data_IF_252218617102
#
_entry.id   IF_252218617102
#
_cell.length_a   1.000
_cell.length_b   1.000
_cell.length_c   1.000
_cell.angle_alpha   90.00
_cell.angle_beta   90.00
_cell.angle_gamma   90.00
#
_symmetry.space_group_name_H-M   'P 1'
#
loop_
_entity.id
_entity.type
_entity.pdbx_description
1 polymer ?
#
# COMPACT_ATOMS: atom_id res chain seq x y z
N UNK A 1 -16.66 -77.22 -24.62
CA UNK A 1 -17.54 -76.65 -24.06
C UNK A 1 -18.24 -77.10 -22.18
N UNK A 2 -17.76 -76.36 -21.74
CA UNK A 2 -19.21 -76.24 -20.40
C UNK A 2 -19.31 -74.31 -21.28
N UNK A 3 -20.49 -73.81 -21.16
CA UNK A 3 -21.07 -72.57 -20.09
C UNK A 3 -21.05 -72.03 -18.59
N UNK A 4 -20.81 -71.51 -18.51
CA UNK A 4 -21.40 -70.72 -17.39
C UNK A 4 -20.67 -69.31 -17.13
N UNK A 5 -21.43 -68.10 -17.28
CA UNK A 5 -22.65 -67.41 -16.84
C UNK A 5 -22.08 -66.60 -16.13
N UNK A 6 -21.65 -65.03 -16.28
CA UNK A 6 -22.12 -63.66 -15.61
C UNK A 6 -21.14 -63.91 -14.07
N UNK A 7 -20.18 -63.32 -13.98
CA UNK A 7 -20.01 -62.53 -12.93
C UNK A 7 -20.40 -61.57 -12.93
N UNK A 8 -21.66 -61.48 -12.37
CA UNK A 8 -22.54 -59.69 -11.88
C UNK A 8 -21.53 -59.11 -10.78
N UNK A 9 -22.32 -57.65 -11.89
CA UNK A 9 -21.87 -56.58 -11.06
C UNK A 9 -21.84 -56.51 -9.51
N UNK A 10 -20.93 -56.75 -8.74
CA UNK A 10 -21.65 -56.19 -7.10
C UNK A 10 -21.06 -55.10 -7.16
N UNK A 11 -21.91 -54.07 -7.65
CA UNK A 11 -21.74 -52.83 -7.20
C UNK A 11 -21.92 -52.27 -6.15
N UNK A 12 -20.72 -52.16 -4.99
CA UNK A 12 -20.68 -52.29 -3.50
C UNK A 12 -22.00 -51.56 -3.01
N UNK A 13 -23.26 -51.74 -1.98
CA UNK A 13 -24.40 -51.07 -2.40
C UNK A 13 -23.93 -50.59 -0.63
N UNK A 14 -23.20 -49.43 -0.52
CA UNK A 14 -22.98 -48.40 0.41
C UNK A 14 -23.95 -47.61 0.58
N UNK A 15 -24.59 -47.14 1.53
CA UNK A 15 -25.53 -46.27 2.09
C UNK A 15 -24.96 -45.15 2.01
N UNK A 16 -25.95 -43.80 1.25
CA UNK A 16 -25.45 -42.29 0.92
C UNK A 16 -25.48 -41.94 2.06
N UNK A 17 -23.70 -41.04 2.44
CA UNK A 17 -24.04 -40.60 3.73
C UNK A 17 -24.10 -39.12 3.99
N UNK A 18 -25.52 -39.02 4.18
CA UNK A 18 -26.13 -37.84 3.88
C UNK A 18 -25.55 -36.63 4.49
N UNK A 19 -25.09 -35.55 3.76
CA UNK A 19 -24.48 -34.30 4.43
C UNK A 19 -25.55 -33.06 4.83
N UNK A 20 -25.64 -32.28 5.64
CA UNK A 20 -26.49 -31.40 5.98
C UNK A 20 -25.88 -30.23 4.49
N UNK A 21 -26.21 -29.41 4.33
CA UNK A 21 -26.82 -28.98 2.68
C UNK A 21 -26.24 -27.61 3.43
N UNK A 22 -24.98 -27.43 3.98
CA UNK A 22 -24.06 -26.04 3.60
C UNK A 22 -23.69 -25.42 2.58
N UNK A 23 -23.63 -26.38 1.49
CA UNK A 23 -23.11 -26.54 0.62
C UNK A 23 -23.38 -24.87 -0.20
N UNK A 24 -24.84 -24.59 -0.53
CA UNK A 24 -25.23 -23.64 -1.31
C UNK A 24 -24.92 -22.35 -0.50
N UNK A 25 -24.69 -21.99 0.57
CA UNK A 25 -24.51 -21.00 1.93
C UNK A 25 -22.55 -20.91 1.71
N UNK A 26 -22.02 -22.24 1.24
CA UNK A 26 -20.82 -22.45 0.99
C UNK A 26 -20.39 -21.36 0.18
N UNK A 27 -21.09 -21.62 -1.10
CA UNK A 27 -20.80 -21.15 -2.41
C UNK A 27 -21.35 -19.71 -2.61
N UNK A 28 -22.25 -18.86 -2.17
CA UNK A 28 -22.42 -17.49 -2.09
C UNK A 28 -21.67 -16.94 -1.17
N UNK A 29 -20.92 -17.72 0.09
CA UNK A 29 -20.25 -16.86 0.59
C UNK A 29 -18.60 -16.77 -0.46
N UNK A 30 -18.04 -17.40 -0.89
CA UNK A 30 -16.93 -17.73 -1.53
C UNK A 30 -17.55 -16.58 -2.90
N UNK A 31 -18.45 -16.79 -3.72
CA UNK A 31 -18.98 -15.94 -4.64
C UNK A 31 -19.04 -14.72 -4.00
N UNK A 32 -19.53 -14.08 -3.02
CA UNK A 32 -19.44 -12.88 -2.69
C UNK A 32 -17.65 -12.33 -2.16
N UNK A 33 -17.36 -13.28 -1.96
CA UNK A 33 -15.91 -13.23 -2.17
C UNK A 33 -15.08 -12.89 -3.13
N UNK A 34 -15.59 -13.62 -3.84
CA UNK A 34 -14.35 -13.36 -5.85
C UNK A 34 -15.55 -11.97 -6.22
N UNK A 35 -16.43 -11.63 -5.84
CA UNK A 35 -16.78 -10.25 -6.40
C UNK A 35 -16.62 -9.12 -5.98
N UNK A 36 -16.11 -9.19 -4.54
CA UNK A 36 -15.39 -8.24 -3.40
C UNK A 36 -14.32 -7.78 -3.97
N UNK A 37 -13.01 -9.11 -4.59
CA UNK A 37 -12.12 -8.83 -5.00
C UNK A 37 -11.96 -8.43 -6.19
N UNK A 38 -13.11 -8.35 -7.57
CA UNK A 38 -12.43 -8.26 -8.71
C UNK A 38 -13.56 -6.92 -8.76
N UNK A 39 -14.07 -6.47 -7.05
CA UNK A 39 -14.82 -5.04 -7.37
C UNK A 39 -13.69 -3.88 -6.68
N UNK A 40 -12.46 -4.72 -6.28
CA UNK A 40 -11.43 -3.81 -5.14
C UNK A 40 -10.62 -3.90 -6.23
N UNK A 41 -9.95 -4.54 -6.98
CA UNK A 41 -9.39 -4.79 -8.50
C UNK A 41 -9.66 -3.62 -9.26
N UNK A 42 -10.76 -3.76 -9.97
CA UNK A 42 -11.79 -2.87 -10.71
C UNK A 42 -11.67 -1.05 -10.24
N UNK A 43 -11.50 -1.05 -8.73
CA UNK A 43 -11.44 0.33 -7.96
C UNK A 43 -10.05 1.01 -8.74
N UNK A 44 -9.05 0.36 -8.24
CA UNK A 44 -7.85 0.60 -7.97
C UNK A 44 -7.36 0.70 -9.17
N UNK A 45 -7.37 -0.38 -10.85
CA UNK A 45 -6.80 -0.18 -12.20
C UNK A 45 -6.34 1.46 -12.70
N UNK A 46 -5.64 1.52 -13.35
CA UNK A 46 -5.15 2.44 -13.82
C UNK A 46 -6.32 2.43 -15.29
N UNK A 47 -7.26 3.91 -15.05
CA UNK A 47 -8.18 4.83 -15.52
C UNK A 47 -8.41 4.17 -16.92
N UNK A 48 -6.86 4.15 -17.74
CA UNK A 48 -6.84 4.44 -19.09
C UNK A 48 -7.22 2.80 -19.39
N UNK A 49 -6.99 1.69 -18.63
CA UNK A 49 -6.69 0.20 -18.89
C UNK A 49 -8.32 0.04 -18.37
N UNK A 50 -8.81 0.57 -17.43
CA UNK A 50 -10.39 0.40 -17.25
C UNK A 50 -11.26 0.22 -18.01
N UNK A 51 -11.37 1.33 -18.82
CA UNK A 51 -12.20 1.83 -20.08
C UNK A 51 -12.22 1.03 -21.34
N UNK A 52 -11.23 -0.25 -21.25
CA UNK A 52 -11.15 -0.96 -21.80
C UNK A 52 -11.38 -2.47 -21.81
N UNK A 53 -11.16 -2.93 -20.46
CA UNK A 53 -11.25 -4.12 -19.90
C UNK A 53 -12.48 -4.33 -19.50
N UNK A 54 -13.29 -5.62 -19.67
CA UNK A 54 -14.64 -5.63 -18.86
C UNK A 54 -14.09 -7.10 -17.71
N UNK A 55 -15.16 -7.05 -17.04
CA UNK A 55 -14.67 -7.48 -16.15
C UNK A 55 -14.28 -9.71 -15.69
N UNK A 56 -15.54 -9.74 -17.42
CA UNK A 56 -15.49 -11.51 -17.11
C UNK A 56 -14.44 -11.70 -17.98
N UNK A 57 -14.02 -10.70 -19.53
CA UNK A 57 -12.53 -11.05 -19.87
C UNK A 57 -11.36 -10.84 -19.13
N UNK A 58 -11.31 -9.76 -18.30
CA UNK A 58 -10.39 -9.67 -16.91
C UNK A 58 -10.24 -10.96 -16.27
N UNK A 59 -11.32 -11.37 -15.75
CA UNK A 59 -11.44 -12.75 -14.90
C UNK A 59 -10.71 -14.02 -15.99
N UNK A 60 -11.18 -14.56 -16.74
CA UNK A 60 -11.13 -15.06 -17.85
C UNK A 60 -9.07 -15.53 -18.39
N UNK A 61 -8.94 -14.47 -19.03
CA UNK A 61 -8.27 -14.68 -19.92
C UNK A 61 -6.82 -13.50 -19.44
N UNK A 62 -7.04 -12.63 -18.70
CA UNK A 62 -5.72 -11.73 -18.34
C UNK A 62 -5.34 -11.83 -17.17
N UNK A 63 -5.99 -12.22 -15.92
CA UNK A 63 -5.75 -12.44 -14.74
C UNK A 63 -4.35 -14.04 -14.85
N UNK A 64 -5.15 -14.71 -15.22
CA UNK A 64 -4.24 -16.30 -15.58
C UNK A 64 -3.20 -16.04 -16.04
N UNK A 65 -3.09 -14.92 -17.30
CA UNK A 65 -1.85 -14.51 -17.99
C UNK A 65 -0.91 -14.29 -16.87
N UNK A 66 -1.82 -12.97 -16.24
CA UNK A 66 -1.13 -12.23 -15.37
C UNK A 66 -0.30 -12.52 -14.00
N UNK A 67 -0.45 -13.74 -13.50
CA UNK A 67 0.10 -14.45 -12.75
C UNK A 67 1.37 -15.66 -13.09
N UNK A 68 1.56 -15.69 -14.54
CA UNK A 68 2.30 -16.15 -14.91
C UNK A 68 3.81 -14.69 -15.64
N UNK A 69 3.42 -13.49 -15.78
CA UNK A 69 4.07 -12.64 -16.40
C UNK A 69 4.64 -11.80 -15.07
N UNK A 70 4.03 -11.98 -13.63
CA UNK A 70 4.14 -11.31 -12.61
C UNK A 70 5.78 -11.79 -12.08
N UNK A 71 5.94 -13.11 -12.66
CA UNK A 71 7.27 -13.87 -12.45
C UNK A 71 8.60 -13.88 -13.22
N UNK A 72 9.42 -13.01 -13.21
CA UNK A 72 10.57 -12.74 -14.24
C UNK A 72 11.12 -13.77 -14.14
N UNK A 73 12.22 -14.01 -14.54
CA UNK A 73 12.80 -14.82 -15.03
C UNK A 73 14.60 -14.75 -14.52
N UNK A 74 14.31 -13.46 -12.94
CA UNK A 74 15.60 -12.74 -12.79
C UNK A 74 16.38 -13.97 -11.65
N UNK A 75 17.86 -13.47 -12.00
CA UNK A 75 18.83 -14.43 -11.31
C UNK A 75 19.12 -13.83 -9.71
N UNK A 76 18.72 -14.52 -9.02
CA UNK A 76 18.93 -14.09 -7.35
C UNK A 76 20.54 -13.77 -6.94
N UNK A 77 20.51 -12.64 -7.95
CA UNK A 77 21.93 -11.42 -7.31
C UNK A 77 21.16 -10.25 -7.04
N UNK A 78 22.41 -9.77 -6.42
CA UNK A 78 22.04 -8.09 -6.24
C UNK A 78 21.71 -7.45 -7.74
N UNK A 79 20.79 -6.35 -7.44
CA UNK A 79 19.93 -5.55 -8.04
C UNK A 79 21.15 -4.72 -9.35
N UNK A 80 22.72 -4.28 -8.24
CA UNK A 80 23.47 -3.52 -9.18
C UNK A 80 24.17 -4.49 -10.37
N UNK A 81 23.87 -5.58 -10.53
CA UNK A 81 24.38 -6.47 -10.96
C UNK A 81 23.63 -7.35 -12.08
N UNK A 82 22.79 -7.12 -12.07
CA UNK A 82 21.50 -6.96 -12.97
C UNK A 82 21.76 -6.73 -14.55
N UNK A 83 21.66 -6.94 -15.67
CA UNK A 83 22.21 -6.80 -17.20
C UNK A 83 21.13 -5.75 -17.43
N UNK A 84 20.86 -4.82 -18.38
CA UNK A 84 20.30 -4.17 -18.93
C UNK A 84 18.82 -4.56 -19.44
N UNK A 85 19.10 -6.09 -20.00
CA UNK A 85 17.56 -6.59 -19.60
C UNK A 85 17.05 -6.91 -18.92
N UNK A 86 17.59 -7.58 -17.87
CA UNK A 86 17.02 -8.52 -16.64
C UNK A 86 16.34 -6.84 -16.28
N UNK A 87 17.13 -5.49 -16.20
CA UNK A 87 16.58 -4.65 -15.53
C UNK A 87 15.55 -4.23 -16.15
N UNK A 88 15.19 -4.00 -17.25
CA UNK A 88 14.03 -3.73 -18.56
C UNK A 88 13.12 -4.93 -18.07
N UNK A 89 12.83 -6.10 -17.84
CA UNK A 89 11.96 -7.17 -17.60
C UNK A 89 11.52 -6.95 -16.47
N UNK A 90 12.38 -6.55 -15.27
CA UNK A 90 12.42 -6.02 -14.03
C UNK A 90 11.02 -4.87 -14.15
N UNK A 91 11.72 -3.17 -14.68
CA UNK A 91 10.68 -2.65 -14.70
C UNK A 91 9.56 -2.59 -15.70
N UNK A 92 9.35 -3.60 -16.77
CA UNK A 92 8.41 -3.78 -17.15
C UNK A 92 7.50 -4.35 -15.81
N UNK A 93 7.26 -5.69 -15.52
CA UNK A 93 6.62 -6.34 -14.46
C UNK A 93 5.99 -5.28 -13.41
N UNK A 94 6.99 -4.61 -12.85
CA UNK A 94 6.45 -3.38 -11.89
C UNK A 94 5.78 -2.46 -12.83
N UNK A 95 5.63 -1.56 -13.88
CA UNK A 95 4.33 -0.99 -14.64
C UNK A 95 3.15 -1.57 -14.60
N UNK A 96 3.09 -2.73 -15.05
CA UNK A 96 2.11 -3.99 -15.47
C UNK A 96 1.54 -4.01 -13.80
N UNK A 97 2.30 -4.44 -12.72
CA UNK A 97 1.79 -4.56 -11.83
C UNK A 97 0.97 -2.92 -11.25
N UNK A 98 1.44 -1.99 -11.39
CA UNK A 98 1.16 -0.55 -10.88
C UNK A 98 0.10 -0.67 -11.52
N UNK A 99 -0.26 -0.54 -13.41
CA UNK A 99 -1.20 -0.66 -13.93
C UNK A 99 -2.63 -1.28 -13.57
N UNK A 100 -2.04 -2.42 -13.26
CA UNK A 100 -3.68 -3.45 -12.48
C UNK A 100 -3.38 -3.42 -11.05
N UNK A 101 -2.93 -2.43 -10.69
CA UNK A 101 -3.02 -2.32 -8.97
C UNK A 101 -2.78 -3.56 -8.26
N UNK A 102 -1.70 -4.16 -8.38
CA UNK A 102 -1.20 -5.52 -7.66
C UNK A 102 -0.47 -5.28 -6.41
N UNK A 103 -0.32 -5.69 -5.33
CA UNK A 103 0.85 -5.40 -4.85
C UNK A 103 1.44 -6.55 -4.29
N UNK A 104 2.67 -6.52 -3.52
CA UNK A 104 3.25 -7.63 -2.67
C UNK A 104 3.06 -7.36 -0.83
N UNK A 105 1.83 -7.72 0.02
CA UNK A 105 2.17 -7.35 1.37
C UNK A 105 2.59 -8.54 1.80
N UNK A 106 3.44 -8.09 2.96
CA UNK A 106 4.38 -9.37 3.85
C UNK A 106 3.38 -9.46 4.77
N UNK A 107 2.17 -10.31 4.44
CA UNK A 107 1.18 -11.30 6.05
C UNK A 107 2.14 -11.97 6.89
N UNK A 108 1.83 -11.69 8.31
CA UNK A 108 1.69 -12.82 9.29
C UNK A 108 1.32 -13.90 9.59
N UNK A 109 1.77 -15.04 9.12
CA UNK A 109 0.85 -16.33 8.94
C UNK A 109 0.53 -16.45 11.20
N UNK A 110 -0.66 -17.29 11.43
CA UNK A 110 -0.85 -17.72 12.57
C UNK A 110 0.32 -18.15 13.44
N UNK A 111 0.73 -19.20 12.39
CA UNK A 111 2.27 -20.38 12.86
C UNK A 111 3.88 -19.03 12.88
N UNK A 112 3.18 -17.75 12.71
CA UNK A 112 4.48 -16.94 13.26
C UNK A 112 5.41 -16.56 11.74
N UNK A 113 5.44 -17.24 10.97
CA UNK A 113 5.85 -17.00 9.71
C UNK A 113 5.10 -15.74 8.95
N UNK A 114 6.50 -14.88 8.02
CA UNK A 114 5.92 -13.96 7.03
C UNK A 114 5.68 -14.37 5.86
N UNK A 115 4.94 -14.26 4.78
CA UNK A 115 4.63 -14.73 3.74
C UNK A 115 4.27 -13.44 2.92
N UNK A 116 5.00 -13.52 1.86
CA UNK A 116 4.29 -12.45 0.46
C UNK A 116 2.94 -12.69 -0.01
N UNK A 117 1.64 -12.26 -0.05
CA UNK A 117 0.36 -12.27 -0.78
C UNK A 117 0.43 -11.26 -1.91
N UNK A 118 -0.36 -11.90 -2.07
CA UNK A 118 -1.28 -10.34 -3.58
C UNK A 118 -1.91 -9.80 -3.14
N UNK A 119 -2.02 -8.51 -3.17
CA UNK A 119 -3.12 -7.67 -2.65
C UNK A 119 -3.83 -6.90 -3.44
N UNK A 120 -4.86 -6.73 -4.62
CA UNK A 120 -5.53 -7.49 -3.71
C UNK A 120 -5.19 -9.21 -4.40
N UNK A 121 -6.11 -10.52 -3.59
CA UNK A 121 -5.39 -11.59 -4.12
C UNK A 121 -6.41 -12.22 -5.40
N UNK A 122 -5.56 -12.28 -6.37
CA UNK A 122 -6.05 -12.84 -7.75
C UNK A 122 -5.09 -14.13 -7.74
N UNK A 123 -4.69 -15.01 -7.06
CA UNK A 123 -4.19 -16.57 -7.22
C UNK A 123 -5.90 -16.65 -6.57
N UNK A 124 -6.65 -16.26 -5.70
CA UNK A 124 -7.85 -17.39 -5.07
C UNK A 124 -8.84 -16.99 -6.52
N UNK A 125 -8.70 -15.82 -7.37
CA UNK A 125 -9.69 -15.97 -8.68
C UNK A 125 -9.38 -16.67 -10.06
N UNK A 126 -8.01 -17.29 -9.57
CA UNK A 126 -7.53 -18.00 -10.77
C UNK A 126 -7.43 -19.34 -10.66
N UNK A 127 -6.79 -19.76 -9.28
CA UNK A 127 -6.33 -20.86 -9.38
C UNK A 127 -7.56 -21.68 -8.75
N UNK A 128 -8.20 -22.81 -9.94
CA UNK A 128 -9.69 -23.44 -9.49
C UNK A 128 -8.34 -25.25 -8.70
N UNK A 129 -8.96 -25.79 -7.84
CA UNK A 129 -8.95 -26.71 -7.00
C UNK A 129 -8.91 -27.42 -8.30
N UNK A 130 -7.29 -28.62 -8.13
CA UNK A 130 -6.90 -29.47 -9.11
C UNK A 130 -6.45 -29.21 -10.74
N UNK A 131 -6.03 -28.06 -10.52
CA UNK A 131 -5.42 -27.26 -11.61
C UNK A 131 -3.26 -27.63 -11.02
N UNK A 132 -2.72 -27.14 -12.29
CA UNK A 132 -1.19 -27.47 -11.60
C UNK A 132 -1.17 -25.63 -11.54
N UNK A 133 -0.20 -26.09 -10.76
CA UNK A 133 0.37 -24.53 -9.35
C UNK A 133 0.98 -24.49 -10.67
N UNK A 134 0.92 -22.88 -10.81
CA UNK A 134 1.66 -22.16 -11.75
C UNK A 134 3.30 -21.58 -10.52
N UNK A 135 4.21 -20.88 -11.42
CA UNK A 135 4.96 -20.86 -10.84
C UNK A 135 5.18 -19.36 -9.92
N UNK A 136 5.43 -19.71 -8.94
CA UNK A 136 5.83 -18.86 -7.68
C UNK A 136 6.85 -18.24 -8.00
N UNK A 137 7.04 -16.60 -7.30
CA UNK A 137 8.62 -15.91 -7.25
C UNK A 137 9.02 -16.47 -5.54
N UNK A 138 10.57 -16.59 -5.89
CA UNK A 138 10.44 -16.88 -4.21
C UNK A 138 10.51 -15.82 -3.23
N UNK A 139 10.70 -15.85 -2.27
CA UNK A 139 10.49 -14.94 -0.90
C UNK A 139 11.14 -13.57 -1.46
N UNK A 140 12.94 -13.66 -1.46
CA UNK A 140 13.88 -12.70 -1.83
C UNK A 140 13.00 -11.83 -3.23
N UNK A 141 12.43 -12.50 -4.33
CA UNK A 141 11.86 -12.57 -5.49
C UNK A 141 10.84 -11.43 -5.55
N UNK A 142 10.02 -11.66 -4.28
CA UNK A 142 8.48 -11.46 -4.08
C UNK A 142 9.04 -9.47 -3.25
N UNK A 143 9.82 -9.59 -2.60
CA UNK A 143 10.96 -9.20 -1.68
C UNK A 143 10.91 -7.52 -2.56
N UNK A 144 12.06 -8.26 -3.49
CA UNK A 144 12.50 -7.11 -4.57
C UNK A 144 11.57 -6.82 -5.28
N UNK A 145 10.54 -7.54 -5.86
CA UNK A 145 9.76 -6.36 -6.48
C UNK A 145 8.51 -6.25 -5.52
N UNK A 146 8.20 -5.99 -4.62
CA UNK A 146 7.74 -4.91 -3.35
C UNK A 146 8.14 -3.68 -3.45
N UNK A 147 9.38 -3.56 -2.92
CA UNK A 147 10.18 -2.57 -3.03
C UNK A 147 10.71 -2.00 -3.71
N UNK A 148 10.53 -2.66 -5.60
CA UNK A 148 10.98 -1.64 -6.57
C UNK A 148 9.60 -1.04 -6.70
N UNK A 149 8.18 -1.90 -6.65
CA UNK A 149 6.75 -1.59 -7.13
C UNK A 149 6.98 0.13 -5.88
N UNK A 150 7.04 -0.08 -4.96
CA UNK A 150 7.13 1.17 -3.94
C UNK A 150 7.63 2.22 -4.24
N UNK A 151 8.98 1.82 -4.75
CA UNK A 151 9.64 3.10 -5.13
C UNK A 151 10.00 3.77 -6.56
N UNK A 152 9.12 2.97 -7.41
CA UNK A 152 8.02 3.60 -8.83
C UNK A 152 6.72 4.27 -8.38
N UNK A 153 6.17 3.51 -7.66
CA UNK A 153 4.73 4.55 -7.11
C UNK A 153 5.60 5.55 -6.56
N UNK A 154 6.25 5.88 -5.79
CA UNK A 154 6.89 6.94 -4.92
C UNK A 154 7.22 8.22 -6.33
N UNK A 155 7.90 7.32 -7.25
CA UNK A 155 8.38 8.17 -8.08
C UNK A 155 7.11 9.02 -8.97
N UNK A 156 6.59 7.99 -9.83
CA UNK A 156 5.09 8.59 -10.18
C UNK A 156 4.00 9.41 -9.54
N UNK A 157 4.02 9.47 -7.65
CA UNK A 157 3.83 10.72 -6.99
C UNK A 157 4.43 11.57 -6.90
N UNK A 158 5.63 11.53 -6.94
CA UNK A 158 6.72 12.77 -6.87
C UNK A 158 6.47 13.72 -8.16
N UNK A 159 6.49 12.92 -9.32
CA UNK A 159 6.30 13.99 -10.72
C UNK A 159 5.06 14.57 -10.81
N UNK A 160 3.77 13.72 -10.10
CA UNK A 160 2.91 14.79 -10.24
C UNK A 160 2.45 16.14 -9.36
N UNK A 161 3.52 15.56 -8.35
CA UNK A 161 3.50 17.27 -7.05
C UNK A 161 4.15 18.30 -8.15
N UNK A 162 5.48 17.66 -8.62
CA UNK A 162 6.33 18.68 -9.48
C UNK A 162 5.76 19.35 -10.48
N UNK A 163 4.69 18.74 -11.05
CA UNK A 163 4.07 19.50 -12.29
C UNK A 163 2.73 20.34 -11.75
N UNK A 164 2.17 20.07 -10.97
CA UNK A 164 1.36 20.93 -9.94
C UNK A 164 2.12 22.00 -9.45
N UNK A 165 3.42 21.96 -8.65
CA UNK A 165 3.87 23.34 -8.24
C UNK A 165 4.20 24.10 -9.28
N UNK A 166 4.59 23.23 -10.63
CA UNK A 166 4.86 24.35 -11.55
C UNK A 166 4.08 24.83 -12.76
N UNK A 167 2.92 24.69 -12.59
CA UNK A 167 1.97 25.16 -13.68
C UNK A 167 1.89 26.78 -13.85
N UNK A 168 1.57 27.17 -15.15
CA UNK A 168 1.70 28.74 -15.27
C UNK A 168 0.03 29.28 -15.01
N UNK A 169 -0.11 30.19 -13.75
CA UNK A 169 -1.20 30.58 -13.85
C UNK A 169 -2.12 31.26 -14.76
N UNK A 170 -3.02 30.96 -15.22
CA UNK A 170 -3.86 31.65 -16.94
C UNK A 170 -5.22 31.42 -16.85
N UNK A 171 -5.79 32.22 -15.79
CA UNK A 171 -6.52 32.74 -16.68
C UNK A 171 -7.95 31.67 -16.73
N UNK A 172 -9.01 32.22 -15.45
CA UNK A 172 -10.76 32.06 -15.49
C UNK A 172 -11.47 32.11 -16.96
N UNK A 173 -12.42 31.19 -16.48
CA UNK A 173 -14.26 31.87 -16.74
C UNK A 173 -14.97 31.15 -15.45
N UNK A 174 -15.68 31.91 -15.00
CA UNK A 174 -17.07 31.56 -14.36
C UNK A 174 -17.20 31.90 -13.02
N UNK A 175 -18.13 32.36 -12.36
CA UNK A 175 -19.05 33.39 -11.16
C UNK A 175 -19.76 32.76 -10.82
N UNK A 176 -19.36 32.22 -9.33
CA UNK A 176 -20.70 32.33 -8.61
C UNK A 176 -20.19 32.26 -6.85
N UNK A 177 -20.46 33.28 -6.27
CA UNK A 177 -20.03 34.30 -4.72
C UNK A 177 -21.04 33.26 -3.94
N UNK A 178 -20.53 32.16 -3.08
CA UNK A 178 -20.90 33.11 -1.54
C UNK A 178 -19.62 33.01 -0.22
N UNK A 179 -20.26 34.13 0.84
CA UNK A 179 -18.70 34.10 1.51
C UNK A 179 -18.94 33.43 2.37
N UNK A 180 -18.02 33.59 3.30
CA UNK A 180 -17.11 33.43 4.38
C UNK A 180 -15.72 33.76 4.67
N UNK A 181 -15.91 34.72 5.76
CA UNK A 181 -14.18 35.25 5.82
C UNK A 181 -13.39 34.49 6.88
N UNK A 182 -11.45 34.80 7.03
CA UNK A 182 -10.70 35.44 7.56
C UNK A 182 -9.56 34.96 6.98
N UNK A 183 -8.66 36.23 7.73
CA UNK A 183 -7.14 36.67 6.83
C UNK A 183 -5.89 35.69 7.14
N UNK A 184 -4.80 35.48 6.63
CA UNK A 184 -3.84 35.30 6.85
C UNK A 184 -2.98 36.48 6.73
N UNK A 185 -2.06 37.30 7.92
CA UNK A 185 -1.41 38.42 7.08
C UNK A 185 -0.03 38.46 6.69
N UNK A 186 0.07 39.18 5.74
CA UNK A 186 1.45 39.33 4.97
C UNK A 186 2.23 40.21 5.39
N UNK A 187 3.54 39.84 5.46
CA UNK A 187 4.66 40.65 6.07
C UNK A 187 6.15 39.91 5.78
N UNK A 188 7.08 40.34 5.12
CA UNK A 188 7.21 40.80 3.53
C UNK A 188 8.75 40.62 3.04
N UNK A 189 8.87 40.18 1.55
CA UNK A 189 10.05 39.98 1.28
C UNK A 189 10.79 41.31 0.70
N UNK A 190 12.26 40.89 0.85
CA UNK A 190 13.30 41.48 0.22
C UNK A 190 14.08 41.28 -0.64
N UNK A 191 14.43 41.70 -1.81
CA UNK A 191 15.53 40.93 -2.52
C UNK A 191 16.90 41.27 -2.71
N UNK A 192 17.13 40.75 -3.65
CA UNK A 192 19.07 41.32 -4.22
C UNK A 192 19.94 41.25 -3.80
N UNK A 193 21.21 40.99 -4.24
CA UNK A 193 22.18 41.10 -4.27
C UNK A 193 23.43 41.27 -5.43
N UNK A 194 24.09 41.83 -5.31
CA UNK A 194 25.90 42.37 -6.12
C UNK A 194 26.57 41.79 -5.43
N UNK A 195 27.64 41.97 -6.28
CA UNK A 195 29.47 41.28 -5.95
C UNK A 195 29.71 41.56 -5.47
N UNK A 196 30.92 41.58 -4.37
CA UNK A 196 32.10 41.77 -4.46
C UNK A 196 32.69 43.09 -3.92
N UNK A 197 33.06 43.30 -2.66
CA UNK A 197 35.08 43.66 -2.69
C UNK A 197 35.74 43.66 -1.29
N UNK A 198 37.13 43.86 -1.44
CA UNK A 198 38.00 43.27 -0.68
C UNK A 198 38.12 44.00 0.51
N UNK A 199 38.89 43.18 1.87
CA UNK A 199 39.57 43.74 3.22
C UNK A 199 38.94 44.78 3.84
N UNK A 200 38.80 44.31 5.30
CA UNK A 200 39.54 43.67 6.33
C UNK A 200 38.33 43.73 8.06
N UNK A 201 39.21 43.19 8.59
CA UNK A 201 40.03 42.59 9.60
C UNK A 201 39.72 41.85 11.08
N UNK A 202 40.43 41.78 11.91
CA UNK A 202 40.91 41.28 13.52
C UNK A 202 39.09 41.53 13.71
N UNK A 203 38.58 40.37 14.90
CA UNK A 203 39.29 39.29 15.44
C UNK A 203 38.02 37.92 15.91
N UNK A 204 38.62 37.40 16.35
CA UNK A 204 38.12 36.42 17.57
C UNK A 204 36.88 35.14 16.67
N UNK A 205 38.11 34.12 16.33
CA UNK A 205 36.87 32.92 15.86
C UNK A 205 35.52 32.13 16.98
N UNK A 206 34.47 31.79 16.28
CA UNK A 206 33.89 31.10 16.78
C UNK A 206 33.55 30.03 15.48
N UNK A 207 33.71 29.33 14.95
CA UNK A 207 33.62 27.97 13.64
C UNK A 207 31.66 27.98 13.13
N UNK A 208 31.15 28.42 11.77
CA UNK A 208 30.33 28.16 12.14
C UNK A 208 30.23 26.26 11.60
N UNK A 209 30.54 25.68 12.89
CA UNK A 209 30.59 24.20 12.72
C UNK A 209 28.46 23.19 11.96
N UNK A 210 29.10 22.24 11.35
CA UNK A 210 27.53 22.01 10.85
C UNK A 210 26.43 21.49 11.94
N UNK A 211 25.52 21.48 11.83
CA UNK A 211 24.05 21.40 12.68
C UNK A 211 24.69 20.00 13.52
N UNK A 212 24.80 18.79 13.02
CA UNK A 212 25.05 17.63 13.18
C UNK A 212 26.51 17.45 14.36
N UNK A 213 27.42 18.42 14.42
CA UNK A 213 28.44 18.43 15.25
C UNK A 213 28.25 19.63 16.63
N UNK A 214 26.90 20.10 16.52
CA UNK A 214 27.22 21.15 17.34
C UNK A 214 26.26 20.31 18.94
N UNK A 215 27.09 20.35 20.40
CA UNK A 215 26.69 19.54 20.80
C UNK A 215 25.58 20.71 21.75
N UNK A 216 24.22 20.13 21.74
CA UNK A 216 23.24 20.65 22.81
C UNK A 216 23.47 21.07 24.41
N UNK A 217 23.56 22.49 24.93
CA UNK A 217 23.94 22.44 26.18
C UNK A 217 22.36 22.46 27.20
N UNK A 218 22.44 21.43 27.99
CA UNK A 218 20.88 21.30 28.52
C UNK A 218 20.48 22.26 29.25
N UNK A 219 19.24 22.72 29.04
CA UNK A 219 18.28 24.02 29.34
C UNK A 219 17.80 23.61 30.74
N UNK A 220 18.68 24.58 31.93
CA UNK A 220 18.26 24.29 33.68
C UNK A 220 16.98 24.42 33.58
N UNK A 221 16.54 23.76 33.84
CA UNK A 221 15.10 24.55 34.62
C UNK A 221 14.78 24.46 36.12
N UNK A 222 14.52 26.26 36.38
CA UNK A 222 14.58 26.68 37.85
C UNK A 222 12.66 26.05 37.83
N UNK A 223 12.96 26.14 39.07
CA UNK A 223 11.32 25.60 39.97
C UNK A 223 10.93 26.91 40.35
N UNK A 224 9.58 26.85 38.75
CA UNK A 224 8.68 28.16 39.03
C UNK A 224 8.22 28.53 40.46
N UNK A 225 7.83 29.47 41.08
CA UNK A 225 6.81 30.14 42.46
C UNK A 225 5.64 29.93 42.24
N UNK A 226 5.22 28.95 42.10
CA UNK A 226 3.67 28.81 42.29
C UNK A 226 3.08 29.52 43.48
N UNK A 227 1.83 30.63 42.88
CA UNK A 227 1.95 31.57 44.20
C UNK A 227 0.36 30.57 45.15
N UNK A 228 0.87 30.35 46.20
CA UNK A 228 -0.27 29.27 47.09
C UNK A 228 -1.71 30.46 47.10
N UNK A 229 -2.53 30.42 46.40
CA UNK A 229 -4.05 30.99 46.52
C UNK A 229 -4.95 30.51 46.04
N UNK A 230 -4.93 28.81 45.37
CA UNK A 230 -6.13 28.57 44.73
C UNK A 230 -6.48 26.84 45.08
N UNK A 231 -6.22 26.49 46.51
CA UNK A 231 -6.46 25.35 47.14
C UNK A 231 -7.63 24.90 47.88
N UNK A 232 -8.34 25.83 48.18
CA UNK A 232 -9.52 25.83 48.54
C UNK A 232 -11.16 26.23 47.81
N UNK A 233 -11.85 25.38 47.01
CA UNK A 233 -12.70 25.11 46.69
C UNK A 233 -13.47 23.85 45.45
N UNK A 234 -12.68 22.98 45.61
CA UNK A 234 -12.46 21.84 44.54
C UNK A 234 -12.26 20.18 45.35
N UNK A 235 -12.95 20.22 46.93
CA UNK A 235 -13.18 19.11 47.91
C UNK A 235 -14.51 18.78 48.17
N UNK A 236 -15.66 19.65 47.61
CA UNK A 236 -16.92 19.92 47.96
C UNK A 236 -17.60 19.27 46.78
N UNK A 237 -17.17 18.41 45.69
CA UNK A 237 -17.85 18.09 44.67
C UNK A 237 -17.34 16.57 44.37
N UNK A 238 -17.17 15.90 45.45
CA UNK A 238 -16.87 14.18 45.59
C UNK A 238 -17.61 13.29 46.69
N UNK A 239 -18.97 14.05 47.10
CA UNK A 239 -19.70 13.45 48.27
C UNK A 239 -21.14 12.64 47.85
N UNK A 240 -21.84 13.35 46.82
CA UNK A 240 -22.67 13.15 46.26
C UNK A 240 -23.48 12.14 45.25
N UNK A 241 -22.98 11.53 45.56
CA UNK A 241 -23.37 9.82 44.33
C UNK A 241 -23.29 8.73 45.06
N UNK A 242 -23.92 8.70 46.23
CA UNK A 242 -24.39 7.33 46.80
C UNK A 242 -25.55 7.33 47.71
N UNK A 243 -27.22 7.50 46.92
CA UNK A 243 -27.97 7.10 47.81
C UNK A 243 -29.35 7.17 46.98
N UNK A 244 -29.42 6.32 46.06
CA UNK A 244 -30.80 6.60 45.63
C UNK A 244 -30.80 4.26 45.28
N UNK A 245 -31.86 4.40 45.97
CA UNK A 245 -32.88 2.70 46.02
C UNK A 245 -33.99 2.75 45.76
#
# INVERSE_FOLDING_TARGET
MPLCYGTSCLVAWSWPKLSYPSVGYEMSVKETRCSQLMAELMKGMCPSIRSCVLAENLLLDTLPMMLHIIVPNLRPVNTQLFNSREKAELSQVINIMIEYNLNYVQERTPEGSYVYTLDPNIEFLCCYPGMKSTRVLSYGGKQLVAHELELEKLRRAWEKLDITNNAPDSMDTGESEQRASIEPIRTSRSTEGPRKDVKTNKTTDTQLLPNHLQTLVPKVVTPDKVPHKALELKVAAFSDARDIN
#
